data_IF_527494929104
#
_entry.id   IF_527494929104
#
_cell.length_a   1.000
_cell.length_b   1.000
_cell.length_c   1.000
_cell.angle_alpha   90.00
_cell.angle_beta   90.00
_cell.angle_gamma   90.00
#
_symmetry.space_group_name_H-M   'P 1'
#
loop_
_entity.id
_entity.type
_entity.pdbx_description
1 polymer ?
#
# COMPACT_ATOMS: atom_id res chain seq x y z
N UNK A 1 -18.72 -9.85 22.40
CA UNK A 1 -19.55 -9.96 21.19
C UNK A 1 -19.02 -10.96 20.04
N UNK A 2 -20.23 -11.62 19.45
CA UNK A 2 -19.65 -12.48 18.22
C UNK A 2 -18.91 -11.39 17.54
N UNK A 3 -18.15 -12.40 17.28
CA UNK A 3 -17.13 -11.62 15.55
C UNK A 3 -18.54 -11.92 14.13
N UNK A 4 -18.52 -10.89 13.36
CA UNK A 4 -19.52 -10.81 12.08
C UNK A 4 -18.94 -11.63 11.18
N UNK A 5 -19.78 -11.82 10.53
CA UNK A 5 -20.00 -12.95 9.16
C UNK A 5 -19.50 -11.46 7.95
N UNK A 6 -18.69 -12.43 7.46
CA UNK A 6 -17.65 -11.60 6.31
C UNK A 6 -18.05 -12.50 4.76
N UNK A 7 -18.01 -11.42 3.45
CA UNK A 7 -17.73 -12.44 2.85
C UNK A 7 -16.68 -10.71 1.84
N UNK A 8 -15.94 -12.05 0.99
CA UNK A 8 -14.89 -10.71 0.28
C UNK A 8 -14.87 -10.95 -1.02
N UNK A 9 -15.07 -10.05 -1.42
CA UNK A 9 -15.06 -9.87 -3.44
C UNK A 9 -13.68 -9.66 -4.07
N UNK A 10 -13.54 -10.63 -4.78
CA UNK A 10 -11.96 -10.04 -5.46
C UNK A 10 -10.99 -10.90 -4.02
N UNK A 11 -10.27 -12.40 -4.77
CA UNK A 11 -9.34 -12.93 -3.89
C UNK A 11 -8.07 -13.19 -4.57
N UNK A 12 -8.11 -11.78 -5.42
CA UNK A 12 -6.28 -11.66 -5.88
C UNK A 12 -5.31 -11.40 -4.23
N UNK A 13 -4.05 -10.72 -4.32
CA UNK A 13 -3.05 -11.08 -3.58
C UNK A 13 -3.92 -10.70 -1.75
N UNK A 14 -4.40 -9.35 -1.95
CA UNK A 14 -5.00 -8.85 -1.02
C UNK A 14 -5.95 -10.15 -0.30
N UNK A 15 -7.09 -9.86 -0.98
CA UNK A 15 -8.23 -10.53 -0.79
C UNK A 15 -8.39 -11.87 0.02
N UNK A 16 -7.57 -12.76 -0.68
CA UNK A 16 -7.10 -14.14 -0.39
C UNK A 16 -6.27 -14.33 1.16
N UNK A 17 -5.37 -12.80 1.29
CA UNK A 17 -4.59 -12.94 2.04
C UNK A 17 -5.04 -12.45 3.49
N UNK A 18 -5.90 -11.78 3.16
CA UNK A 18 -6.97 -11.30 4.35
C UNK A 18 -7.85 -12.08 4.79
N UNK A 19 -8.36 -12.66 3.63
CA UNK A 19 -9.73 -14.07 4.27
C UNK A 19 -8.84 -14.69 5.04
N UNK A 20 -7.81 -15.34 4.73
CA UNK A 20 -6.98 -16.53 5.19
C UNK A 20 -6.66 -16.05 6.61
N UNK A 21 -6.16 -14.99 6.79
CA UNK A 21 -6.10 -14.04 8.04
C UNK A 21 -7.72 -14.32 8.93
N UNK A 22 -8.76 -13.60 8.69
CA UNK A 22 -9.95 -13.66 9.03
C UNK A 22 -9.97 -14.88 9.81
N UNK A 23 -10.27 -15.89 8.93
CA UNK A 23 -10.42 -17.04 9.67
C UNK A 23 -9.11 -17.52 10.77
N UNK A 24 -7.63 -17.52 10.72
CA UNK A 24 -6.98 -17.55 11.57
C UNK A 24 -7.29 -16.52 12.92
N UNK A 25 -7.80 -16.11 12.80
CA UNK A 25 -8.62 -15.17 13.72
C UNK A 25 -10.12 -15.01 13.75
N UNK A 26 -10.37 -16.37 13.51
CA UNK A 26 -11.66 -16.73 13.95
C UNK A 26 -12.86 -16.41 13.65
N UNK A 27 -12.83 -15.20 12.12
CA UNK A 27 -13.93 -15.37 11.59
C UNK A 27 -14.59 -15.85 10.59
N UNK A 28 -16.07 -15.69 10.74
CA UNK A 28 -16.71 -16.59 9.91
C UNK A 28 -16.74 -15.90 8.18
N UNK A 29 -16.52 -16.60 7.47
CA UNK A 29 -16.02 -16.14 6.37
C UNK A 29 -17.60 -16.92 5.50
N UNK A 30 -18.97 -16.25 5.37
CA UNK A 30 -20.09 -16.54 4.58
C UNK A 30 -19.85 -16.57 3.14
N UNK A 31 -19.20 -15.70 2.62
CA UNK A 31 -18.72 -15.98 0.71
C UNK A 31 -17.28 -15.61 0.38
N UNK A 32 -17.03 -15.87 -0.36
CA UNK A 32 -16.39 -15.45 -1.46
C UNK A 32 -16.40 -15.18 -2.80
N UNK A 33 -16.00 -14.44 -3.81
CA UNK A 33 -16.19 -14.26 -4.92
C UNK A 33 -14.78 -13.87 -5.80
N UNK A 34 -14.68 -14.46 -6.93
CA UNK A 34 -13.76 -13.92 -8.12
C UNK A 34 -14.46 -14.61 -9.40
N UNK A 35 -14.09 -13.23 -10.46
CA UNK A 35 -13.98 -13.94 -11.55
C UNK A 35 -13.10 -14.89 -12.07
N UNK A 36 -12.01 -15.15 -11.44
CA UNK A 36 -10.81 -16.03 -11.88
C UNK A 36 -11.30 -17.22 -11.23
N UNK A 37 -11.68 -18.15 -12.02
CA UNK A 37 -12.24 -19.77 -10.96
C UNK A 37 -11.04 -20.23 -10.39
N UNK A 38 -9.95 -20.55 -10.43
CA UNK A 38 -8.94 -20.78 -10.11
C UNK A 38 -8.42 -20.65 -9.04
N UNK A 39 -8.19 -18.74 -8.61
CA UNK A 39 -8.14 -18.47 -7.62
C UNK A 39 -9.50 -18.15 -6.89
N UNK A 40 -10.48 -18.43 -6.68
CA UNK A 40 -11.64 -18.43 -5.83
C UNK A 40 -11.65 -20.01 -5.72
N UNK A 41 -11.07 -21.07 -6.10
CA UNK A 41 -11.11 -22.28 -5.47
C UNK A 41 -9.70 -22.95 -4.79
N UNK A 42 -8.60 -21.56 -5.31
CA UNK A 42 -7.40 -22.31 -4.58
C UNK A 42 -7.89 -21.39 -2.80
N UNK A 43 -8.52 -20.16 -2.84
CA UNK A 43 -8.90 -19.63 -2.03
C UNK A 43 -9.62 -20.14 -1.05
N UNK A 44 -10.85 -21.01 -1.95
CA UNK A 44 -11.93 -21.37 -1.16
C UNK A 44 -11.60 -22.34 -0.12
N UNK A 45 -10.85 -23.81 -0.31
CA UNK A 45 -10.30 -24.88 -0.29
C UNK A 45 -9.20 -24.32 1.18
N UNK A 46 -8.68 -23.19 1.17
CA UNK A 46 -7.93 -22.59 2.16
C UNK A 46 -8.41 -22.32 3.55
N UNK A 47 -9.63 -21.44 2.94
CA UNK A 47 -10.72 -20.55 3.46
C UNK A 47 -11.54 -21.65 4.19
N UNK A 48 -12.52 -22.17 3.27
CA UNK A 48 -13.60 -23.19 3.58
C UNK A 48 -14.83 -21.90 3.78
N UNK A 49 -15.29 -20.95 2.77
CA UNK A 49 -16.36 -20.59 3.32
C UNK A 49 -17.84 -21.04 2.84
N UNK A 50 -18.53 -21.10 3.59
CA UNK A 50 -20.23 -21.17 3.10
C UNK A 50 -21.28 -21.36 2.03
N UNK A 51 -20.29 -19.80 1.24
CA UNK A 51 -20.28 -19.66 -0.19
C UNK A 51 -19.25 -19.76 -1.05
N UNK A 52 -18.97 -20.13 -2.44
CA UNK A 52 -17.65 -19.88 -3.04
C UNK A 52 -18.82 -18.97 -4.17
N UNK A 53 -18.57 -17.92 -5.05
CA UNK A 53 -19.45 -18.14 -6.18
C UNK A 53 -18.68 -17.31 -7.12
N UNK A 54 -18.81 -16.77 -8.13
CA UNK A 54 -18.46 -16.12 -9.18
C UNK A 54 -19.24 -14.25 -9.32
N UNK A 55 -20.15 -15.17 -9.41
CA UNK A 55 -21.34 -13.58 -8.38
C UNK A 55 -21.02 -13.15 -7.37
N UNK A 56 -20.89 -11.89 -7.33
CA UNK A 56 -20.78 -11.11 -5.73
C UNK A 56 -21.91 -10.95 -5.44
N UNK A 57 -22.96 -11.20 -6.14
CA UNK A 57 -24.11 -10.70 -4.92
C UNK A 57 -24.80 -11.94 -4.76
N UNK A 58 -24.71 -13.57 -4.91
CA UNK A 58 -24.69 -14.77 -4.46
C UNK A 58 -23.82 -14.70 -3.15
N UNK A 59 -22.37 -14.57 -2.95
CA UNK A 59 -21.56 -14.51 -2.32
C UNK A 59 -21.58 -13.56 -1.17
N UNK A 60 -22.12 -12.26 -0.95
CA UNK A 60 -22.31 -11.32 -0.52
C UNK A 60 -23.82 -11.86 0.78
N UNK A 61 -24.46 -12.98 0.55
CA UNK A 61 -25.55 -13.37 1.35
C UNK A 61 -25.00 -14.06 2.67
N UNK A 62 -26.15 -13.04 3.39
CA UNK A 62 -25.99 -13.49 4.98
C UNK A 62 -24.49 -12.76 5.67
N UNK A 63 -23.39 -12.27 5.27
CA UNK A 63 -22.36 -11.53 5.19
C UNK A 63 -22.78 -10.15 5.94
N UNK A 64 -22.36 -9.93 7.20
CA UNK A 64 -22.33 -8.29 7.64
C UNK A 64 -21.69 -7.74 7.31
N UNK A 65 -20.22 -7.79 7.04
CA UNK A 65 -19.58 -7.10 6.05
C UNK A 65 -19.12 -7.66 5.10
N UNK A 66 -19.58 -6.62 4.32
CA UNK A 66 -18.62 -7.24 2.75
C UNK A 66 -17.59 -5.81 2.39
N UNK A 67 -16.74 -7.23 1.98
CA UNK A 67 -15.19 -6.43 1.87
C UNK A 67 -14.79 -6.44 0.27
N UNK A 68 -14.86 -5.70 -0.60
CA UNK A 68 -14.18 -5.40 -2.11
C UNK A 68 -12.58 -5.01 -2.16
N UNK A 69 -11.89 -6.61 -2.27
CA UNK A 69 -10.14 -6.17 -3.02
C UNK A 69 -10.39 -6.39 -4.52
N UNK A 70 -10.96 -6.07 -5.00
CA UNK A 70 -11.18 -5.65 -6.30
C UNK A 70 -10.16 -4.47 -6.72
N UNK A 71 -9.71 -4.42 -7.84
CA UNK A 71 -9.12 -3.34 -8.54
C UNK A 71 -10.27 -1.82 -8.29
N UNK A 72 -9.39 -1.05 -8.70
CA UNK A 72 -10.30 0.09 -8.03
C UNK A 72 -11.30 0.62 -9.62
N UNK A 73 -10.74 0.22 -10.84
CA UNK A 73 -11.45 0.47 -11.62
C UNK A 73 -12.89 -0.42 -11.61
N UNK A 74 -12.53 -1.50 -11.14
CA UNK A 74 -14.00 -2.54 -10.89
C UNK A 74 -15.17 -2.43 -9.62
N UNK A 75 -14.24 -1.34 -8.62
CA UNK A 75 -14.82 -1.07 -7.38
C UNK A 75 -16.42 -0.32 -7.98
N UNK A 76 -16.68 0.21 -8.46
CA UNK A 76 -18.24 1.03 -8.63
C UNK A 76 -18.68 0.06 -9.34
N UNK A 77 -18.43 -0.60 -10.70
CA UNK A 77 -19.18 -1.86 -10.96
C UNK A 77 -19.71 -2.64 -10.35
N UNK A 78 -18.78 -3.24 -9.49
CA UNK A 78 -19.45 -4.70 -8.33
C UNK A 78 -20.07 -3.84 -7.03
N UNK A 79 -20.32 -2.77 -7.13
CA UNK A 79 -21.26 -1.83 -6.35
C UNK A 79 -21.90 -1.34 -6.64
N UNK A 80 -22.30 -0.94 -7.74
CA UNK A 80 -23.55 -0.57 -8.59
C UNK A 80 -24.50 -2.16 -8.69
N UNK A 81 -23.66 -2.92 -9.23
CA UNK A 81 -24.65 -4.61 -9.59
C UNK A 81 -24.89 -5.05 -8.10
N UNK A 82 -24.30 -4.68 -7.19
CA UNK A 82 -24.77 -5.16 -5.63
C UNK A 82 -26.20 -4.61 -4.96
N UNK A 83 -25.81 -2.97 -5.78
CA UNK A 83 -27.25 -2.22 -5.35
C UNK A 83 -28.45 -2.49 -6.11
N UNK A 84 -28.20 -2.97 -7.73
CA UNK A 84 -29.60 -3.02 -8.69
C UNK A 84 -29.91 -4.19 -8.40
N UNK A 85 -29.27 -5.42 -8.22
CA UNK A 85 -29.42 -6.83 -7.48
C UNK A 85 -30.10 -6.25 -5.62
N UNK A 86 -30.18 -5.32 -5.11
CA UNK A 86 -30.55 -5.34 -3.94
C UNK A 86 -29.61 -6.32 -2.99
N UNK A 87 -28.42 -6.81 -3.49
CA UNK A 87 -28.13 -8.14 -2.82
C UNK A 87 -27.76 -7.71 -1.20
N UNK A 88 -27.95 -6.43 -0.63
CA UNK A 88 -27.34 -6.06 0.75
C UNK A 88 -28.58 -5.62 1.36
N UNK A 89 -28.65 -5.63 2.39
CA UNK A 89 -29.95 -4.80 3.77
C UNK A 89 -29.04 -3.37 4.00
N UNK A 90 -30.35 -2.90 4.78
CA UNK A 90 -30.16 -2.23 5.72
C UNK A 90 -29.36 -2.42 6.90
N UNK A 91 -28.69 -1.67 7.44
CA UNK A 91 -27.23 -2.31 8.23
C UNK A 91 -26.07 -2.99 8.65
N UNK A 92 -25.43 -3.36 6.93
CA UNK A 92 -24.83 -4.18 6.30
C UNK A 92 -23.96 -3.20 5.90
N UNK A 93 -22.77 -3.90 6.28
CA UNK A 93 -21.35 -2.93 5.85
C UNK A 93 -20.51 -3.21 4.69
N UNK A 94 -20.80 -2.34 3.72
CA UNK A 94 -19.88 -2.30 2.62
C UNK A 94 -18.57 -1.71 2.34
N UNK A 95 -17.07 -2.60 2.27
CA UNK A 95 -15.88 -1.62 2.33
C UNK A 95 -15.16 -1.90 1.13
N UNK A 96 -14.23 -1.07 0.79
CA UNK A 96 -13.36 -1.07 -0.34
C UNK A 96 -11.96 -0.81 0.12
N UNK A 97 -10.97 -1.50 -0.43
CA UNK A 97 -9.16 -1.45 0.03
C UNK A 97 -8.81 -0.59 -0.83
N UNK A 98 -9.43 0.48 -1.54
CA UNK A 98 -8.58 1.24 -2.66
C UNK A 98 -7.93 2.43 -1.45
N UNK A 99 -6.65 2.68 -1.74
CA UNK A 99 -6.09 3.71 -1.20
C UNK A 99 -6.19 4.89 -1.75
N UNK A 100 -6.92 4.93 -2.88
CA UNK A 100 -7.62 6.39 -4.06
C UNK A 100 -9.40 6.84 -3.94
N UNK A 101 -9.92 5.52 -4.38
CA UNK A 101 -11.14 6.25 -4.33
C UNK A 101 -11.68 6.30 -2.70
N UNK A 102 -12.55 7.15 -2.75
CA UNK A 102 -12.94 7.48 -1.49
C UNK A 102 -14.80 6.37 -1.29
N UNK A 103 -14.88 6.31 -0.17
CA UNK A 103 -15.97 5.39 0.57
C UNK A 103 -17.30 5.70 -0.82
N UNK A 104 -17.19 7.14 -0.79
CA UNK A 104 -18.75 7.55 -1.89
C UNK A 104 -18.77 7.00 -2.87
N UNK A 105 -17.77 6.13 -3.47
CA UNK A 105 -17.82 5.33 -4.90
C UNK A 105 -19.04 3.76 -3.97
N UNK A 106 -18.98 3.91 -3.38
CA UNK A 106 -20.12 3.19 -2.88
C UNK A 106 -21.56 3.52 -3.24
N UNK A 107 -21.50 4.74 -2.84
CA UNK A 107 -22.83 5.40 -3.10
C UNK A 107 -23.94 5.13 -3.11
N UNK A 108 -24.58 4.03 -4.22
CA UNK A 108 -25.54 3.63 -4.82
C UNK A 108 -26.13 2.76 -3.53
N UNK A 109 -25.51 2.01 -2.67
CA UNK A 109 -25.84 1.27 -1.87
C UNK A 109 -25.98 2.10 -0.28
N UNK A 110 -25.18 2.91 -0.37
CA UNK A 110 -25.68 3.95 1.35
C UNK A 110 -27.15 4.35 0.93
N UNK A 111 -27.65 4.35 -0.71
CA UNK A 111 -29.14 4.85 -0.65
C UNK A 111 -30.18 3.85 -0.12
N UNK A 112 -29.24 2.74 -0.02
CA UNK A 112 -30.07 1.30 0.30
C UNK A 112 -29.94 1.38 1.91
N UNK A 113 -29.07 2.25 2.59
CA UNK A 113 -29.27 1.97 3.91
C UNK A 113 -28.22 1.27 4.44
N UNK A 114 -27.37 0.82 3.42
CA UNK A 114 -25.97 -0.15 3.75
C UNK A 114 -24.67 1.18 4.41
N UNK A 115 -23.96 0.88 5.50
CA UNK A 115 -23.09 1.69 6.28
C UNK A 115 -21.72 1.53 5.10
N UNK A 116 -21.29 2.67 4.32
CA UNK A 116 -20.30 2.25 3.46
C UNK A 116 -18.82 2.92 4.35
N UNK A 117 -17.69 2.30 3.94
CA UNK A 117 -16.63 2.79 4.18
C UNK A 117 -15.69 2.37 2.85
N UNK A 118 -14.10 3.23 3.61
CA UNK A 118 -12.79 2.33 2.83
C UNK A 118 -11.81 1.36 4.00
N UNK A 119 -11.01 0.90 3.77
CA UNK A 119 -9.91 0.25 4.33
C UNK A 119 -9.06 -0.18 3.55
N UNK A 120 -7.93 0.55 3.71
CA UNK A 120 -6.55 0.35 2.60
C UNK A 120 -5.49 -0.07 3.35
N UNK A 121 -5.08 -1.28 3.57
CA UNK A 121 -3.84 -1.53 4.62
C UNK A 121 -2.66 -0.95 3.36
N UNK A 122 -1.67 -0.38 4.33
CA UNK A 122 -0.35 0.21 3.90
C UNK A 122 0.51 -1.00 3.91
N UNK A 123 0.76 -1.52 2.97
CA UNK A 123 0.86 -2.93 3.10
C UNK A 123 1.17 -3.46 1.09
N UNK A 124 2.39 -3.50 0.85
CA UNK A 124 3.04 -4.62 -0.19
C UNK A 124 2.40 -5.99 -0.02
N UNK A 125 1.52 -6.33 -0.71
CA UNK A 125 0.96 -7.70 -0.63
C UNK A 125 1.91 -8.72 -2.53
N UNK A 126 3.12 -9.11 -2.19
CA UNK A 126 3.30 -9.57 -3.57
C UNK A 126 2.99 -11.01 -4.12
N UNK A 127 1.87 -11.84 -3.37
CA UNK A 127 1.12 -13.10 -3.70
C UNK A 127 0.31 -13.21 -2.84
N UNK A 128 -0.71 -14.38 -3.51
CA UNK A 128 -1.65 -14.39 -2.82
C UNK A 128 -1.82 -15.72 -1.63
N UNK A 129 -2.51 -15.79 -0.48
CA UNK A 129 -2.71 -16.97 0.38
C UNK A 129 -1.18 -16.43 1.38
N UNK A 130 -0.68 -15.27 1.90
CA UNK A 130 0.66 -15.07 2.36
C UNK A 130 0.09 -15.38 4.04
N UNK A 131 0.83 -15.60 5.09
CA UNK A 131 0.75 -16.03 6.28
C UNK A 131 0.72 -14.84 6.59
N UNK A 132 -0.12 -14.32 7.38
CA UNK A 132 -0.30 -12.29 8.35
C UNK A 132 0.23 -12.11 9.07
N UNK A 133 1.15 -13.13 10.01
CA UNK A 133 2.02 -12.62 10.65
C UNK A 133 3.32 -11.66 10.51
N UNK A 134 3.44 -11.71 8.97
CA UNK A 134 3.90 -10.83 7.75
C UNK A 134 4.02 -9.69 8.25
N UNK A 135 2.27 -9.17 8.32
CA UNK A 135 2.01 -8.36 8.30
C UNK A 135 1.01 -7.36 9.15
N UNK A 136 1.70 -8.33 11.02
CA UNK A 136 1.51 -7.31 11.80
C UNK A 136 1.87 -6.01 12.53
N UNK A 137 1.19 -5.21 13.10
CA UNK A 137 1.62 -3.61 13.01
C UNK A 137 1.22 -2.75 11.78
N UNK A 138 0.78 -3.33 11.02
CA UNK A 138 0.68 -2.44 9.92
C UNK A 138 -0.79 -1.76 9.76
N UNK A 139 -0.57 -0.35 9.41
CA UNK A 139 -1.56 0.53 9.27
C UNK A 139 -2.36 0.28 8.32
N UNK A 140 -3.40 0.87 9.13
CA UNK A 140 -4.75 0.66 7.67
C UNK A 140 -5.22 2.39 7.98
N UNK A 141 -5.77 2.98 6.33
CA UNK A 141 -6.17 4.15 6.63
C UNK A 141 -7.60 4.14 6.30
N UNK A 142 -8.47 4.14 7.15
CA UNK A 142 -9.47 4.10 7.19
C UNK A 142 -10.70 5.45 7.07
N UNK A 143 -11.61 5.21 6.18
CA UNK A 143 -13.04 6.84 6.25
C UNK A 143 -14.00 6.01 5.81
N UNK A 144 -15.19 6.57 5.83
CA UNK A 144 -16.92 6.30 5.27
C UNK A 144 -17.95 6.56 6.83
N UNK A 145 -18.43 6.00 7.11
CA UNK A 145 -20.06 6.06 7.69
C UNK A 145 -19.55 5.40 9.19
N UNK A 146 -19.54 6.39 10.33
CA UNK A 146 -19.57 6.21 11.85
C UNK A 146 -19.83 4.67 12.00
N UNK A 147 -21.04 4.44 11.89
CA UNK A 147 -20.85 2.83 12.02
C UNK A 147 -19.96 1.60 11.42
N UNK A 148 -19.49 1.84 9.97
CA UNK A 148 -18.96 1.16 9.57
C UNK A 148 -17.22 1.29 10.00
N UNK A 149 -16.91 2.66 10.39
CA UNK A 149 -15.49 2.70 11.21
C UNK A 149 -15.55 1.79 12.29
N UNK A 150 -16.70 1.72 13.42
CA UNK A 150 -16.52 1.35 14.94
C UNK A 150 -15.63 -0.29 14.07
N UNK A 151 -16.43 -0.68 13.38
CA UNK A 151 -16.51 -2.35 13.22
C UNK A 151 -15.53 -2.76 12.39
N UNK A 152 -14.99 -1.93 11.56
CA UNK A 152 -13.72 -1.65 11.06
C UNK A 152 -12.53 -1.51 11.84
N UNK A 153 -12.14 -0.78 12.58
CA UNK A 153 -11.50 -0.61 13.71
C UNK A 153 -11.79 -1.90 14.34
N UNK A 154 -12.37 -2.43 14.93
CA UNK A 154 -12.38 -3.68 15.56
C UNK A 154 -11.95 -4.73 14.91
N UNK A 155 -11.98 -5.05 13.73
CA UNK A 155 -11.79 -5.51 12.61
C UNK A 155 -10.03 -5.71 12.33
N UNK A 156 -9.54 -4.60 12.34
CA UNK A 156 -8.68 -4.46 11.83
C UNK A 156 -7.03 -4.67 13.03
N UNK A 157 -8.14 -4.23 14.69
CA UNK A 157 -7.27 -4.31 15.15
C UNK A 157 -6.82 -6.10 16.13
N UNK A 158 -7.82 -6.75 15.62
CA UNK A 158 -7.87 -8.25 15.58
C UNK A 158 -6.78 -9.14 14.77
N UNK A 159 -6.36 -8.13 13.94
CA UNK A 159 -5.74 -8.58 13.07
C UNK A 159 -3.77 -8.31 13.91
N UNK A 160 -4.12 -7.77 14.55
CA UNK A 160 -3.06 -7.05 15.08
C UNK A 160 -2.38 -5.92 14.56
N UNK A 161 -3.42 -5.34 13.54
CA UNK A 161 -3.08 -4.00 13.01
C UNK A 161 -3.82 -2.83 13.64
N UNK A 162 -3.43 -1.77 13.07
CA UNK A 162 -3.89 0.17 13.43
C UNK A 162 -5.14 0.59 12.39
N UNK A 163 -5.70 1.07 13.17
CA UNK A 163 -6.72 2.00 12.15
C UNK A 163 -6.66 3.43 12.55
N UNK A 164 -6.51 4.48 11.12
CA UNK A 164 -5.81 5.51 10.78
C UNK A 164 -7.24 6.08 10.49
N UNK A 165 -7.74 7.23 10.83
CA UNK A 165 -8.72 7.70 10.16
C UNK A 165 -7.99 8.67 9.00
N UNK A 166 -8.29 9.06 7.25
CA UNK A 166 -7.98 9.33 6.59
C UNK A 166 -8.97 10.74 6.30
N UNK A 167 -8.71 11.48 5.48
CA UNK A 167 -9.40 12.98 5.03
C UNK A 167 -9.96 12.02 3.73
N UNK A 168 -11.20 12.04 3.66
CA UNK A 168 -11.72 11.21 2.25
C UNK A 168 -11.37 12.10 0.55
N UNK A 169 -11.68 13.51 1.08
CA UNK A 169 -11.19 14.35 0.16
C UNK A 169 -9.17 14.29 -0.13
N UNK A 170 -8.59 13.79 0.58
CA UNK A 170 -7.10 13.90 0.28
C UNK A 170 -6.77 12.47 -0.06
N UNK A 171 -7.19 11.20 0.01
CA UNK A 171 -7.32 10.15 -0.81
C UNK A 171 -5.75 10.12 -1.41
N UNK A 172 -6.00 11.05 -2.74
CA UNK A 172 -4.76 11.29 -3.77
C UNK A 172 -3.84 11.29 -3.04
N UNK A 173 -3.46 12.14 -2.60
CA UNK A 173 -2.07 12.59 -1.69
C UNK A 173 -2.16 11.37 -0.51
N UNK A 174 -2.66 10.68 0.09
CA UNK A 174 -2.50 9.83 1.00
C UNK A 174 -1.82 8.36 0.08
N UNK A 175 -2.81 8.27 -0.81
CA UNK A 175 -2.63 7.12 -1.81
C UNK A 175 -1.12 7.54 -2.77
N UNK A 176 -1.06 8.73 -3.34
CA UNK A 176 0.72 8.88 -3.85
C UNK A 176 1.44 8.55 -2.96
N UNK A 177 1.36 9.11 -1.74
CA UNK A 177 2.72 9.03 -0.56
C UNK A 177 2.63 7.42 -0.29
N UNK A 178 1.98 6.81 -0.31
CA UNK A 178 2.12 5.37 -0.18
C UNK A 178 2.99 4.87 -1.35
N UNK A 179 2.25 5.33 -2.48
CA UNK A 179 3.16 4.38 -3.87
C UNK A 179 4.85 5.12 -4.03
N UNK A 180 4.85 6.53 -3.52
CA UNK A 180 6.08 7.22 -3.21
C UNK A 180 7.36 6.37 -2.33
N UNK A 181 6.59 5.72 -1.01
CA UNK A 181 7.45 4.83 0.33
C UNK A 181 7.35 3.49 -0.63
N UNK A 182 6.57 3.39 -1.55
CA UNK A 182 6.83 1.82 -1.80
C UNK A 182 6.97 1.34 -3.07
N UNK A 183 6.54 1.75 -4.37
CA UNK A 183 6.41 1.50 -5.55
C UNK A 183 7.67 2.18 -6.19
N UNK A 184 8.32 3.43 -5.66
CA UNK A 184 9.23 3.90 -6.33
C UNK A 184 10.52 4.03 -5.32
N UNK A 185 10.27 3.47 -4.02
CA UNK A 185 11.21 2.59 -3.46
C UNK A 185 12.18 1.28 -4.31
N UNK A 186 11.18 1.00 -4.58
CA UNK A 186 11.55 -0.58 -5.89
C UNK A 186 12.19 0.14 -6.93
N UNK A 187 11.28 1.29 -7.63
CA UNK A 187 12.07 1.25 -8.61
C UNK A 187 13.19 2.31 -8.75
N UNK A 188 13.71 2.65 -7.49
CA UNK A 188 15.17 3.58 -7.72
C UNK A 188 15.97 2.44 -6.72
N UNK A 189 15.51 1.62 -6.25
CA UNK A 189 16.31 -0.03 -5.98
C UNK A 189 17.02 -0.19 -6.86
N UNK A 190 15.81 -0.74 -8.13
CA UNK A 190 16.21 -1.57 -9.16
C UNK A 190 17.27 -0.51 -10.20
N UNK A 191 16.74 0.65 -10.28
CA UNK A 191 17.87 1.67 -11.03
C UNK A 191 19.07 1.66 -10.36
N UNK A 192 19.27 1.56 -9.31
CA UNK A 192 20.72 1.12 -8.75
C UNK A 192 21.18 0.18 -8.70
N UNK A 193 20.46 -1.00 -8.74
CA UNK A 193 20.70 -2.09 -8.92
C UNK A 193 21.71 -2.81 -10.63
N UNK A 194 20.73 -1.88 -11.45
CA UNK A 194 21.65 -2.08 -13.12
C UNK A 194 22.72 -1.14 -12.86
N UNK A 195 23.08 -0.35 -12.50
CA UNK A 195 24.19 0.46 -12.38
C UNK A 195 25.36 -0.24 -11.34
N UNK A 196 24.96 -0.71 -9.99
CA UNK A 196 25.59 -2.04 -9.64
C UNK A 196 26.76 -2.67 -10.11
N UNK A 197 25.98 -3.59 -10.86
CA UNK A 197 25.70 -4.64 -11.74
C UNK A 197 26.90 -3.96 -12.99
N UNK A 198 27.01 -3.13 -13.26
CA UNK A 198 28.35 -2.63 -13.83
C UNK A 198 29.43 -2.88 -13.74
N UNK A 199 29.50 -2.25 -12.23
CA UNK A 199 30.94 -1.99 -10.76
C UNK A 199 31.70 -3.35 -10.52
N UNK A 200 30.59 -4.00 -10.23
CA UNK A 200 30.78 -5.36 -9.50
C UNK A 200 31.28 -6.38 -10.24
N UNK A 201 32.56 -6.50 -9.98
CA UNK A 201 33.23 -8.45 -10.56
C UNK A 201 32.05 -9.37 -10.35
N UNK A 202 31.53 -9.60 -9.48
CA UNK A 202 30.09 -10.67 -9.24
C UNK A 202 29.01 -10.09 -9.28
N UNK A 203 28.16 -9.93 -10.05
CA UNK A 203 27.14 -9.30 -10.85
C UNK A 203 26.00 -9.80 -9.75
N UNK A 204 26.38 -10.85 -9.61
CA UNK A 204 25.11 -11.86 -8.95
C UNK A 204 24.88 -11.64 -7.46
N UNK A 205 26.13 -10.82 -6.58
CA UNK A 205 26.00 -10.16 -5.36
C UNK A 205 25.32 -8.74 -5.62
N UNK A 206 25.05 -8.10 -6.73
CA UNK A 206 24.84 -6.40 -6.76
C UNK A 206 23.49 -6.41 -5.79
N UNK A 207 22.20 -6.97 -5.88
CA UNK A 207 20.77 -7.17 -5.64
C UNK A 207 21.55 -6.99 -3.90
N UNK A 208 22.04 -8.91 -3.50
CA UNK A 208 22.19 -8.50 -2.47
C UNK A 208 22.88 -7.19 -1.52
N UNK A 209 23.87 -6.25 -2.20
CA UNK A 209 24.89 -5.33 -1.39
C UNK A 209 23.64 -4.40 -1.25
N UNK A 210 22.83 -4.16 -2.52
CA UNK A 210 21.97 -2.95 -2.15
C UNK A 210 20.82 -3.26 -1.38
N UNK A 211 20.53 -4.78 -0.98
CA UNK A 211 19.62 -4.96 0.07
C UNK A 211 19.69 -4.80 1.49
N UNK A 212 21.10 -5.10 1.47
CA UNK A 212 21.54 -4.94 2.76
C UNK A 212 21.72 -3.69 3.23
N UNK A 213 22.37 -2.53 2.20
CA UNK A 213 21.79 -1.39 2.22
C UNK A 213 21.02 -0.63 2.15
N UNK A 214 20.06 -0.72 2.19
CA UNK A 214 18.68 -0.46 1.84
C UNK A 214 17.79 -1.13 3.57
N UNK A 215 18.31 -2.43 3.99
CA UNK A 215 17.93 -2.56 5.27
C UNK A 215 18.58 -1.66 6.70
N UNK A 216 20.27 -1.30 6.30
CA UNK A 216 20.35 -0.02 7.45
C UNK A 216 20.02 1.25 7.25
N UNK A 217 19.67 1.47 5.68
CA UNK A 217 18.66 2.64 5.81
C UNK A 217 17.16 2.93 6.75
N UNK A 218 16.64 1.57 6.46
CA UNK A 218 15.35 1.63 6.74
C UNK A 218 15.55 1.82 8.53
N UNK A 219 16.42 0.74 9.11
CA UNK A 219 16.58 0.81 10.65
C UNK A 219 17.22 2.39 11.07
N UNK A 220 17.91 3.05 10.41
CA UNK A 220 18.20 4.50 10.66
C UNK A 220 16.62 5.40 10.55
N UNK A 221 15.71 5.29 9.66
CA UNK A 221 15.02 5.67 9.73
C UNK A 221 13.71 5.51 10.63
N UNK A 222 13.76 4.34 11.34
CA UNK A 222 13.27 3.85 12.59
C UNK A 222 13.45 4.31 13.80
N UNK A 223 15.03 4.67 14.11
CA UNK A 223 15.64 4.55 14.75
C UNK A 223 15.64 6.60 14.84
N UNK A 224 15.98 7.24 14.43
CA UNK A 224 16.29 8.14 14.07
C UNK A 224 15.30 9.47 13.44
N UNK A 225 13.85 8.55 12.66
CA UNK A 225 13.20 9.57 12.25
C UNK A 225 14.08 9.93 10.69
N UNK A 226 12.64 10.51 10.18
CA UNK A 226 13.01 10.94 8.11
C UNK A 226 14.20 11.66 8.07
N UNK A 227 13.90 13.08 9.09
CA UNK A 227 14.64 13.94 9.10
C UNK A 227 16.27 13.73 9.57
N UNK A 228 16.72 13.10 10.05
CA UNK A 228 17.92 12.73 10.67
C UNK A 228 18.90 11.60 10.03
N UNK A 229 17.87 10.98 9.51
CA UNK A 229 18.44 9.06 8.67
C UNK A 229 19.26 9.96 7.56
N UNK A 230 19.16 11.57 6.89
CA UNK A 230 20.22 11.64 6.26
C UNK A 230 21.68 11.78 5.88
N UNK A 231 22.42 10.80 5.47
CA UNK A 231 23.61 11.14 5.05
C UNK A 231 24.52 11.40 3.81
N UNK A 232 25.30 11.43 3.41
CA UNK A 232 25.95 11.36 2.59
C UNK A 232 26.87 12.69 1.63
N UNK A 233 26.87 12.73 0.74
CA UNK A 233 27.82 13.77 -0.38
C UNK A 233 26.70 15.00 -0.05
N UNK A 234 25.90 15.27 -0.33
CA UNK A 234 24.88 16.32 -1.04
C UNK A 234 24.60 16.85 0.60
N UNK A 235 23.87 15.81 1.97
CA UNK A 235 24.07 16.12 3.15
C UNK A 235 25.61 17.43 3.54
N UNK A 236 26.32 16.54 3.20
CA UNK A 236 27.63 17.28 3.38
C UNK A 236 28.08 18.52 3.01
N UNK A 237 27.91 18.45 1.65
CA UNK A 237 27.65 19.53 0.55
C UNK A 237 29.09 19.15 -0.52
N UNK A 238 29.38 18.50 -0.64
CA UNK A 238 30.65 17.63 -1.70
C UNK A 238 29.92 18.17 -3.09
N UNK A 239 30.48 19.55 -3.15
CA UNK A 239 29.93 19.77 -4.40
C UNK A 239 30.94 18.54 -5.83
N UNK A 240 32.28 18.31 -5.20
CA UNK A 240 33.24 17.26 -6.14
C UNK A 240 32.49 16.14 -6.49
N UNK A 241 32.13 15.17 -5.54
CA UNK A 241 31.42 14.21 -5.38
C UNK A 241 30.10 14.15 -6.27
N UNK A 242 29.40 14.77 -6.09
CA UNK A 242 28.28 14.85 -6.57
C UNK A 242 28.11 15.52 -8.45
N UNK A 243 29.26 16.58 -8.33
CA UNK A 243 29.89 16.48 -9.87
C UNK A 243 30.04 15.97 -10.75
N UNK A 244 31.39 14.39 -10.39
CA UNK A 244 31.40 13.52 -10.24
C UNK A 244 30.05 12.42 -10.38
N UNK A 245 29.20 12.19 -9.86
CA UNK A 245 28.03 11.35 -9.85
C UNK A 245 27.12 11.94 -11.88
N UNK A 246 27.12 13.11 -11.41
CA UNK A 246 26.35 13.80 -12.72
C UNK A 246 27.05 13.57 -13.98
N UNK A 247 28.36 13.58 -13.87
CA UNK A 247 29.61 13.20 -15.33
C UNK A 247 29.34 11.54 -15.34
N UNK A 248 29.49 10.84 -14.64
CA UNK A 248 28.82 9.54 -15.03
C UNK A 248 27.51 9.23 -14.96
N UNK A 249 26.34 9.61 -14.23
CA UNK A 249 25.43 9.63 -15.00
C UNK A 249 25.11 9.94 -16.36
N UNK A 250 25.40 10.89 -16.66
CA UNK A 250 25.52 11.50 -18.59
C UNK A 250 26.21 11.07 -19.21
N UNK A 251 27.12 9.85 -18.69
CA UNK A 251 28.26 9.09 -19.91
C UNK A 251 27.53 7.85 -20.35
N UNK A 252 27.08 7.22 -18.88
CA UNK A 252 26.50 5.85 -18.59
C UNK A 252 24.90 5.07 -18.38
N UNK A 253 24.30 6.39 -17.96
CA UNK A 253 23.06 6.03 -17.35
C UNK A 253 22.52 7.46 -17.77
N UNK A 254 22.03 8.31 -19.06
CA UNK A 254 21.88 9.75 -18.86
C UNK A 254 20.19 9.67 -18.41
N UNK A 255 19.39 8.57 -18.70
CA UNK A 255 17.72 8.56 -18.09
C UNK A 255 18.04 8.10 -16.65
N UNK A 256 19.01 8.22 -15.49
CA UNK A 256 19.03 8.69 -14.88
C UNK A 256 19.04 9.87 -14.08
N UNK A 257 19.58 10.80 -14.89
CA UNK A 257 20.18 12.18 -14.40
C UNK A 257 18.99 13.05 -14.09
N UNK A 258 18.16 13.21 -14.57
CA UNK A 258 17.07 13.89 -13.47
C UNK A 258 15.93 13.22 -12.38
N UNK A 259 16.23 12.15 -12.27
CA UNK A 259 15.97 11.81 -11.07
C UNK A 259 16.90 11.77 -9.74
N UNK A 260 18.22 11.47 -10.47
CA UNK A 260 18.89 11.74 -9.36
C UNK A 260 19.15 13.52 -9.11
N UNK A 261 18.65 14.33 -10.43
CA UNK A 261 18.83 15.96 -9.97
C UNK A 261 17.22 16.42 -8.57
N UNK A 262 16.36 15.40 -9.07
CA UNK A 262 14.92 15.86 -8.90
C UNK A 262 15.20 15.03 -7.05
N UNK A 263 15.76 14.22 -6.74
CA UNK A 263 15.90 13.53 -5.17
C UNK A 263 17.36 14.32 -4.69
N UNK A 264 18.16 15.22 -5.03
CA UNK A 264 19.35 15.77 -4.95
C UNK A 264 18.45 17.21 -3.93
N UNK A 265 17.47 17.63 -4.68
CA UNK A 265 16.85 19.03 -4.20
C UNK A 265 16.14 18.72 -3.20
N UNK A 266 15.58 17.13 -2.98
CA UNK A 266 14.73 16.87 -2.14
C UNK A 266 15.91 16.87 -0.73
N UNK A 267 16.63 16.41 -1.26
CA UNK A 267 17.82 16.13 -0.01
C UNK A 267 18.71 17.25 0.39
N UNK A 268 18.79 18.19 -0.23
CA UNK A 268 19.30 20.08 -0.18
C UNK A 268 17.96 20.11 0.74
N UNK A 269 16.85 19.74 0.36
CA UNK A 269 15.79 20.44 1.79
C UNK A 269 16.20 19.77 2.90
N UNK A 270 15.88 19.25 3.17
CA UNK A 270 16.09 18.07 4.40
C UNK A 270 17.29 18.73 4.98
N UNK A 271 18.85 18.69 4.48
CA UNK A 271 19.97 19.03 4.85
C UNK A 271 19.89 20.63 5.35
N UNK A 272 19.01 21.65 4.97
CA UNK A 272 19.35 23.19 4.76
C UNK A 272 17.67 23.20 6.19
N UNK A 273 16.95 22.28 6.33
CA UNK A 273 15.87 22.03 7.46
C UNK A 273 16.50 21.43 8.95
N UNK A 274 17.80 20.62 8.66
CA UNK A 274 18.26 20.54 9.62
C UNK A 274 19.53 21.37 10.58
N UNK A 275 20.08 22.30 9.14
CA UNK A 275 21.31 23.09 9.19
C UNK A 275 20.84 24.26 9.04
N UNK A 276 19.95 25.54 8.97
CA UNK A 276 19.70 26.56 8.58
C UNK A 276 21.00 27.51 8.01
N UNK A 277 21.89 27.71 8.91
CA UNK A 277 23.18 28.23 8.90
C UNK A 277 24.05 27.84 8.26
N UNK A 278 23.88 26.38 7.58
CA UNK A 278 25.12 25.91 6.71
C UNK A 278 25.43 26.52 5.52
N UNK A 279 26.80 26.89 5.63
CA UNK A 279 27.13 27.69 3.93
C UNK A 279 27.09 26.55 2.55
N UNK A 280 26.45 25.29 3.15
CA UNK A 280 26.65 24.03 1.46
C UNK A 280 25.86 24.27 0.59
N UNK A 281 25.29 25.27 0.29
CA UNK A 281 23.96 25.32 -0.60
C UNK A 281 24.31 25.87 -1.78
N UNK A 282 24.80 26.77 -2.17
CA UNK A 282 24.93 27.49 -3.51
C UNK A 282 25.82 26.64 -4.41
N UNK A 283 26.50 26.22 -4.48
CA UNK A 283 27.22 25.39 -5.33
C UNK A 283 26.85 24.09 -5.82
N UNK A 284 26.36 23.14 -4.72
CA UNK A 284 25.13 22.29 -4.97
C UNK A 284 23.82 22.66 -5.56
N UNK A 285 23.17 23.05 -4.99
CA UNK A 285 21.47 23.96 -5.96
C UNK A 285 21.74 23.66 -7.86
N UNK A 286 22.89 25.03 -7.91
CA UNK A 286 23.44 25.11 -9.25
C UNK A 286 23.64 23.63 -10.28
N UNK A 287 24.52 22.97 -9.46
CA UNK A 287 24.45 21.36 -10.20
C UNK A 287 23.43 20.77 -10.47
N UNK A 288 22.23 20.85 -9.47
CA UNK A 288 21.19 20.03 -9.15
C UNK A 288 20.40 20.65 -10.74
N UNK A 289 20.40 22.19 -10.40
CA UNK A 289 19.45 22.69 -11.38
C UNK A 289 19.69 22.10 -13.40
#
# INVERSE_FOLDING_TARGET
MDKPSLAIIGVGKLGSTLALALVQKGYRINGLSDKEPARLEETARAVKPVIADSDPSVAVNGAEIVILAVPDDSIKAVSDQLATRQALAKGQILCHCSGFLPSSALGANKMLGVSIASMHPLASFSRCLVPWDRYQGVYFGIEGDALALVRLRALIESLGCSAVEILPFRKDLYHLSSVMASNYLVALLYAAGQMMETTVAEKEKAEAMLQALAGTVMANLVENGLENSLSGPIERGDVQTVSGHLAALKKDFPQGTELYKALGKLMLRISKQRNPQGKEGDGLGKLLD
#
